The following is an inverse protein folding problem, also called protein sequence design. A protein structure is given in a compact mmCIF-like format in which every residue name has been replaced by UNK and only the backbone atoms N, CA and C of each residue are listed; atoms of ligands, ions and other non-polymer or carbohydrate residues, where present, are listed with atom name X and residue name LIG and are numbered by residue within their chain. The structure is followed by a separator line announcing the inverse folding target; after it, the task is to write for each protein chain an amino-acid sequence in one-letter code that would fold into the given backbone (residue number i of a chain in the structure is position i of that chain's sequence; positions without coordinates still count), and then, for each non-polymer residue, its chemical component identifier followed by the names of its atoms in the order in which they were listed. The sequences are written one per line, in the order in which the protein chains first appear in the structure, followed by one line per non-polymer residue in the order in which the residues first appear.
data_IF_860975897103
#
_entry.id   IF_860975897103
#
_cell.length_a   1.000
_cell.length_b   1.000
_cell.length_c   1.000
_cell.angle_alpha   90.00
_cell.angle_beta   90.00
_cell.angle_gamma   90.00
#
_symmetry.space_group_name_H-M   'P 1'
#
loop_
_entity.id
_entity.type
_entity.pdbx_description
1 polymer ?
#
# COMPACT_ATOMS: atom_id res chain seq x y z
N UNK A 1 6.91 -24.79 -17.82
CA UNK A 1 7.59 -23.25 -17.86
C UNK A 1 7.44 -22.42 -16.85
N UNK A 2 8.74 -22.16 -16.50
CA UNK A 2 8.96 -21.35 -15.15
C UNK A 2 9.47 -19.80 -15.59
N UNK A 3 8.26 -19.00 -15.73
CA UNK A 3 8.55 -17.45 -15.50
C UNK A 3 7.86 -17.58 -14.68
N UNK A 4 8.25 -16.68 -13.57
CA UNK A 4 8.07 -16.00 -12.49
C UNK A 4 6.92 -14.89 -12.90
N UNK A 5 6.11 -14.72 -11.72
CA UNK A 5 4.69 -13.43 -12.37
C UNK A 5 5.62 -12.26 -11.68
N UNK A 6 5.92 -10.89 -12.33
CA UNK A 6 6.09 -10.16 -11.94
C UNK A 6 5.83 -9.28 -11.02
N UNK A 7 5.89 -10.34 -9.58
CA UNK A 7 5.24 -9.74 -8.39
C UNK A 7 6.18 -9.53 -7.38
N UNK A 8 6.15 -8.76 -6.46
CA UNK A 8 7.11 -8.65 -5.12
C UNK A 8 6.31 -7.96 -4.02
N UNK A 9 6.78 -8.42 -2.95
CA UNK A 9 6.44 -8.24 -1.67
C UNK A 9 7.25 -7.23 -1.21
N UNK A 10 6.40 -5.80 -0.95
CA UNK A 10 6.87 -4.72 -0.94
C UNK A 10 6.10 -4.01 0.28
N UNK A 11 7.01 -3.59 1.27
CA UNK A 11 7.43 -2.82 3.08
C UNK A 11 6.62 -1.49 2.72
N UNK A 12 5.10 -1.02 3.17
CA UNK A 12 5.33 0.31 3.67
C UNK A 12 5.30 0.50 4.91
N UNK A 13 5.49 1.53 5.33
CA UNK A 13 5.78 1.96 6.86
C UNK A 13 4.40 3.02 7.09
N UNK A 14 3.45 3.05 7.70
CA UNK A 14 2.73 3.71 7.71
C UNK A 14 2.47 4.23 9.59
N UNK A 15 2.85 6.09 9.49
CA UNK A 15 2.55 6.88 10.79
C UNK A 15 1.13 7.34 11.19
N UNK A 16 1.21 6.66 12.33
CA UNK A 16 -0.02 8.02 13.17
C UNK A 16 0.60 9.19 13.72
N UNK A 17 0.21 10.42 13.38
CA UNK A 17 0.61 11.49 13.71
C UNK A 17 -0.90 12.38 14.52
N UNK A 18 0.14 12.79 15.37
CA UNK A 18 -1.42 14.05 16.48
C UNK A 18 -0.11 15.31 15.85
N UNK A 19 -1.65 16.10 15.42
CA UNK A 19 -1.55 17.32 14.70
C UNK A 19 -2.06 18.18 15.14
N UNK A 20 -2.49 19.43 16.12
CA UNK A 20 -3.23 20.18 16.72
C UNK A 20 -3.10 21.30 15.54
N UNK A 21 -2.45 22.03 15.22
CA UNK A 21 -2.73 22.65 14.45
C UNK A 21 -3.45 22.17 13.00
N UNK A 22 -3.71 21.46 12.23
CA UNK A 22 -4.45 20.69 11.46
C UNK A 22 -5.44 20.33 11.97
N UNK A 23 -6.61 21.51 10.54
CA UNK A 23 -8.43 21.48 10.97
C UNK A 23 -8.86 19.90 11.26
N UNK A 24 -9.43 19.78 12.43
CA UNK A 24 -9.46 18.06 12.69
C UNK A 24 -10.78 17.21 11.68
N UNK A 25 -11.30 18.26 10.68
CA UNK A 25 -12.49 17.67 10.16
C UNK A 25 -12.35 17.95 8.86
N UNK A 26 -12.01 19.13 8.40
CA UNK A 26 -11.95 19.54 6.95
C UNK A 26 -10.67 19.08 6.12
N UNK A 27 -9.39 18.59 6.71
CA UNK A 27 -8.66 17.79 6.04
C UNK A 27 -8.95 16.54 5.38
N UNK A 28 -8.62 17.22 3.78
CA UNK A 28 -8.72 15.99 2.16
C UNK A 28 -7.77 14.81 3.06
N UNK A 29 -7.83 13.69 2.06
CA UNK A 29 -6.85 12.61 1.90
C UNK A 29 -6.16 13.59 0.57
N UNK A 30 -4.84 13.54 1.43
CA UNK A 30 -3.82 14.42 0.58
C UNK A 30 -3.06 13.12 -0.59
N UNK A 31 -2.73 13.81 -1.59
CA UNK A 31 -1.59 12.48 -2.32
C UNK A 31 -1.02 13.51 -3.07
N UNK A 32 0.54 13.19 -2.93
CA UNK A 32 1.48 14.23 -3.87
C UNK A 32 2.11 13.56 -4.86
N UNK A 33 2.69 14.01 -5.64
CA UNK A 33 3.81 13.42 -6.74
C UNK A 33 5.12 12.72 -6.24
N UNK A 34 5.24 13.66 -5.29
CA UNK A 34 6.33 12.81 -4.63
C UNK A 34 5.97 11.45 -3.74
N UNK A 35 5.22 10.98 -3.98
CA UNK A 35 4.58 9.64 -3.18
C UNK A 35 4.03 9.47 -1.99
N UNK A 36 3.93 10.99 -1.14
CA UNK A 36 3.53 11.41 0.13
C UNK A 36 1.87 10.89 0.52
N UNK A 37 1.21 10.63 1.14
CA UNK A 37 0.07 10.44 1.00
C UNK A 37 -0.04 10.77 2.76
N UNK A 38 -1.47 11.48 3.01
CA UNK A 38 -1.88 11.59 4.45
C UNK A 38 -3.65 11.97 3.84
N UNK A 39 -4.07 10.83 5.50
CA UNK A 39 -5.04 11.29 5.59
C UNK A 39 -5.78 11.38 7.20
N UNK A 40 -7.21 11.69 6.99
CA UNK A 40 -7.07 12.10 8.58
C UNK A 40 -7.68 10.45 9.28
N UNK A 41 -7.04 9.74 10.44
CA UNK A 41 -7.61 8.73 10.74
C UNK A 41 -8.87 8.61 11.45
N UNK A 42 -9.43 9.62 12.18
CA UNK A 42 -11.09 9.75 13.03
C UNK A 42 -11.20 11.15 13.12
N UNK A 43 -12.42 11.72 13.37
CA UNK A 43 -12.80 13.00 13.44
C UNK A 43 -11.11 13.66 15.12
N UNK A 44 -10.95 14.52 14.88
CA UNK A 44 -10.01 15.12 15.52
C UNK A 44 -8.31 15.41 14.95
N UNK A 45 -7.28 15.22 15.63
CA UNK A 45 -6.09 15.72 15.50
C UNK A 45 -5.11 14.65 15.16
N UNK A 46 -5.62 13.74 14.53
CA UNK A 46 -5.03 12.28 14.40
C UNK A 46 -4.91 12.23 12.89
N UNK A 47 -4.10 12.14 11.80
CA UNK A 47 -3.67 11.50 11.01
C UNK A 47 -2.61 10.38 10.55
N UNK A 48 -3.30 9.75 9.34
CA UNK A 48 -1.99 8.53 8.73
C UNK A 48 -1.79 8.99 7.48
N UNK A 49 -0.10 9.23 7.60
CA UNK A 49 0.83 9.71 6.72
C UNK A 49 1.96 8.36 6.68
N UNK A 50 2.57 8.46 5.42
CA UNK A 50 3.34 7.81 4.87
C UNK A 50 3.93 7.77 3.48
N UNK A 51 5.02 7.26 3.14
CA UNK A 51 5.36 7.25 1.56
C UNK A 51 4.90 5.91 1.22
N UNK A 52 4.40 6.27 -0.08
CA UNK A 52 4.12 4.79 -1.03
C UNK A 52 5.76 4.66 -1.67
N UNK A 53 5.92 3.13 -1.64
CA UNK A 53 7.40 2.77 -1.31
C UNK A 53 7.55 2.36 -2.59
N UNK A 54 9.27 2.82 -3.45
CA UNK A 54 9.86 3.01 -4.44
C UNK A 54 9.76 1.99 -5.24
N UNK A 55 10.22 1.67 -6.07
CA UNK A 55 10.73 0.09 -6.52
C UNK A 55 12.13 -0.51 -6.22
N UNK A 56 13.31 0.95 -5.33
CA UNK A 56 14.20 0.37 -4.93
C UNK A 56 13.46 0.28 -3.47
N UNK A 57 12.55 0.47 -3.14
CA UNK A 57 12.32 -0.03 -2.21
C UNK A 57 11.65 -1.23 -1.94
N UNK A 58 10.83 -1.97 -3.13
CA UNK A 58 10.58 -2.89 -3.34
C UNK A 58 11.80 -4.27 -3.20
N UNK A 59 12.92 -3.65 -4.05
CA UNK A 59 14.17 -4.52 -4.18
C UNK A 59 14.76 -4.70 -2.73
N UNK A 60 14.58 -3.82 -1.71
CA UNK A 60 15.15 -3.79 -0.46
C UNK A 60 14.57 -4.46 0.42
N UNK A 61 13.29 -4.83 0.94
CA UNK A 61 12.20 -5.52 1.20
C UNK A 61 12.47 -6.99 0.53
N UNK A 62 12.61 -7.51 -0.42
CA UNK A 62 12.83 -8.61 -1.05
C UNK A 62 14.59 -9.43 -0.45
N UNK A 63 15.42 -8.68 -1.05
CA UNK A 63 16.57 -9.27 -0.07
C UNK A 63 16.28 -8.77 1.59
N UNK A 64 15.93 -8.34 2.18
CA UNK A 64 15.25 -8.27 3.60
C UNK A 64 14.17 -9.67 3.96
N UNK A 65 13.79 -9.81 3.38
CA UNK A 65 12.73 -11.39 3.18
C UNK A 65 13.48 -12.49 3.21
N UNK A 66 14.10 -12.87 1.92
CA UNK A 66 15.21 -13.22 1.48
C UNK A 66 16.19 -14.14 2.83
N UNK A 67 16.18 -13.13 3.66
CA UNK A 67 17.39 -13.26 4.76
C UNK A 67 16.66 -13.79 6.05
N UNK A 68 14.79 -13.26 6.16
CA UNK A 68 13.99 -13.09 7.23
C UNK A 68 13.27 -14.45 7.14
N UNK A 69 13.13 -15.10 6.52
CA UNK A 69 13.07 -16.22 6.08
C UNK A 69 13.74 -17.20 7.21
N UNK A 70 14.94 -17.41 7.57
CA UNK A 70 15.50 -17.47 8.78
C UNK A 70 15.47 -17.67 9.99
N UNK A 71 14.22 -15.89 10.44
CA UNK A 71 14.37 -15.67 11.75
C UNK A 71 12.88 -15.53 12.18
N UNK A 72 11.89 -15.37 11.44
CA UNK A 72 10.86 -15.68 11.73
C UNK A 72 10.00 -14.25 12.36
N UNK A 73 11.04 -13.36 12.76
CA UNK A 73 10.71 -12.16 13.12
C UNK A 73 10.15 -10.47 12.41
N UNK A 74 9.51 -10.32 12.48
CA UNK A 74 9.11 -9.19 12.08
C UNK A 74 10.06 -7.75 11.94
N UNK A 75 10.50 -7.18 11.22
CA UNK A 75 11.28 -5.79 11.30
C UNK A 75 11.08 -4.92 12.07
N UNK A 76 11.59 -3.82 12.88
CA UNK A 76 11.06 -2.88 13.86
C UNK A 76 11.32 -2.24 13.13
N UNK A 77 10.18 -1.41 13.72
CA UNK A 77 10.42 0.27 12.66
C UNK A 77 11.24 0.81 12.92
N UNK A 78 11.50 1.83 12.26
CA UNK A 78 12.47 2.75 11.82
C UNK A 78 11.46 4.52 11.92
N UNK A 79 11.88 4.77 13.08
CA UNK A 79 10.85 5.99 12.69
C UNK A 79 11.68 7.11 12.80
N UNK A 80 13.06 7.00 12.35
CA UNK A 80 13.81 7.98 11.22
C UNK A 80 13.15 8.39 9.86
N UNK A 81 12.58 6.97 9.67
CA UNK A 81 12.16 7.22 8.41
C UNK A 81 10.78 8.36 8.33
N UNK A 82 10.18 8.50 9.42
CA UNK A 82 9.04 9.62 8.96
C UNK A 82 9.92 11.26 9.13
N UNK A 83 10.97 11.01 9.79
CA UNK A 83 11.59 12.78 10.53
C UNK A 83 12.18 12.93 9.11
N UNK A 84 12.88 11.81 8.36
CA UNK A 84 13.74 12.52 7.31
C UNK A 84 13.10 12.63 5.91
N UNK A 85 12.10 11.11 5.88
CA UNK A 85 11.21 11.28 4.49
C UNK A 85 10.27 11.44 4.39
N UNK A 86 9.25 11.30 5.52
CA UNK A 86 7.74 12.06 5.17
C UNK A 86 7.20 13.60 5.55
N UNK A 87 8.02 13.80 6.95
CA UNK A 87 8.12 14.91 7.79
C UNK A 87 8.32 16.11 7.04
N UNK A 88 9.72 16.32 6.77
CA UNK A 88 9.38 17.51 5.89
C UNK A 88 9.16 17.57 4.19
N UNK A 89 8.86 16.79 3.78
CA UNK A 89 7.69 17.04 2.59
C UNK A 89 6.30 17.40 2.70
N UNK A 90 5.72 16.33 4.27
CA UNK A 90 4.25 16.56 5.10
C UNK A 90 4.38 18.34 5.24
N UNK A 91 5.43 18.92 5.97
CA UNK A 91 5.57 20.18 6.46
C UNK A 91 5.45 21.21 5.01
N UNK A 92 6.17 20.87 3.70
CA UNK A 92 6.25 21.71 2.65
C UNK A 92 4.90 21.98 2.08
N UNK A 93 4.24 20.87 2.23
CA UNK A 93 2.97 20.77 0.97
C UNK A 93 1.75 21.21 2.14
N UNK A 94 1.82 21.03 3.43
CA UNK A 94 0.89 21.70 4.80
C UNK A 94 1.80 21.77 6.25
N UNK A 95 1.99 23.41 5.94
CA UNK A 95 3.12 23.63 6.78
C UNK A 95 2.60 23.88 8.58
N UNK A 96 0.88 23.62 8.64
CA UNK A 96 0.51 23.02 9.65
C UNK A 96 0.80 21.71 10.35
N UNK A 97 1.34 20.81 10.04
CA UNK A 97 1.93 19.70 10.43
C UNK A 97 3.33 20.29 10.97
N UNK A 98 4.01 21.29 11.28
CA UNK A 98 5.01 20.99 11.98
C UNK A 98 5.45 20.99 13.10
N UNK A 99 4.08 20.85 13.86
CA UNK A 99 4.24 20.70 15.75
C UNK A 99 3.94 18.78 15.21
N UNK A 100 3.57 18.75 14.67
CA UNK A 100 3.14 16.98 14.34
C UNK A 100 4.03 16.10 15.16
N UNK A 101 3.24 15.14 15.60
CA UNK A 101 4.30 14.22 16.66
C UNK A 101 3.89 12.55 16.36
N UNK A 102 4.55 11.40 16.17
CA UNK A 102 4.40 10.19 15.78
C UNK A 102 3.89 9.87 17.08
N UNK A 103 2.74 9.43 17.25
CA UNK A 103 1.92 8.23 18.37
C UNK A 103 2.45 7.01 18.29
N UNK A 104 1.97 6.53 16.74
CA UNK A 104 1.61 5.13 16.68
C UNK A 104 2.83 4.92 14.94
N UNK A 105 3.11 3.70 14.95
CA UNK A 105 3.05 3.65 13.22
C UNK A 105 2.93 1.98 13.50
N UNK A 106 3.08 1.30 11.84
CA UNK A 106 2.90 -0.03 11.58
C UNK A 106 3.60 -0.66 10.27
N UNK A 107 4.14 -1.33 9.81
CA UNK A 107 4.44 -1.93 8.54
C UNK A 107 3.05 -2.30 8.05
N UNK A 108 2.80 -2.43 7.26
CA UNK A 108 2.07 -2.87 5.42
C UNK A 108 3.00 -3.70 4.33
N UNK A 109 2.21 -5.10 4.10
CA UNK A 109 2.92 -5.36 2.71
C UNK A 109 2.07 -5.94 1.83
N UNK A 110 2.31 -5.00 0.93
CA UNK A 110 1.43 -4.60 -0.43
C UNK A 110 2.46 -5.92 -1.91
N UNK A 111 1.48 -6.86 -2.57
CA UNK A 111 1.74 -7.70 -3.45
C UNK A 111 1.95 -6.57 -5.14
N UNK A 112 2.93 -6.06 -5.03
CA UNK A 112 3.37 -4.86 -6.21
C UNK A 112 3.98 -5.67 -7.79
N UNK A 113 2.64 -5.47 -8.64
CA UNK A 113 3.40 -5.76 -10.03
C UNK A 113 4.19 -4.71 -10.55
N UNK A 114 5.68 -4.89 -10.41
CA UNK A 114 6.88 -4.90 -10.76
C UNK A 114 7.12 -4.00 -12.40
N UNK A 115 6.65 -4.59 -13.32
CA UNK A 115 6.10 -4.66 -14.22
C UNK A 115 5.54 -2.98 -14.76
N UNK A 116 4.17 -2.86 -14.89
CA UNK A 116 3.06 -2.00 -14.70
C UNK A 116 2.31 -1.14 -14.21
N UNK A 117 2.42 -2.02 -12.55
CA UNK A 117 1.81 -1.75 -11.60
C UNK A 117 0.16 -2.22 -11.55
N UNK A 118 -0.16 -2.82 -12.33
CA UNK A 118 -2.02 -2.84 -13.11
C UNK A 118 -2.21 -4.82 -12.50
N UNK A 119 -2.85 -4.78 -11.75
CA UNK A 119 -3.39 -5.76 -11.15
C UNK A 119 -3.11 -7.34 -12.51
N UNK A 120 -2.73 -8.58 -12.02
CA UNK A 120 -3.13 -9.43 -12.76
C UNK A 120 -4.21 -10.26 -12.14
N UNK A 121 -5.24 -10.28 -12.73
CA UNK A 121 -6.49 -10.92 -12.44
C UNK A 121 -6.78 -12.30 -13.83
N UNK A 122 -7.33 -12.93 -13.68
CA UNK A 122 -7.66 -13.83 -14.40
C UNK A 122 -6.88 -15.34 -14.35
N UNK A 123 -7.93 -16.24 -15.23
CA UNK A 123 -7.16 -17.71 -15.37
C UNK A 123 -5.98 -18.03 -15.43
N UNK A 124 -5.43 -18.87 -15.37
CA UNK A 124 -3.94 -19.50 -15.77
C UNK A 124 -3.63 -19.93 -16.87
N UNK A 125 -2.99 -19.45 -17.50
CA UNK A 125 -2.99 -19.85 -18.94
C UNK A 125 -2.72 -21.42 -19.38
N UNK A 126 -2.35 -22.06 -18.29
CA UNK A 126 -2.25 -23.64 -18.28
C UNK A 126 -2.77 -24.55 -17.79
N UNK A 127 -3.30 -24.00 -16.59
CA UNK A 127 -3.96 -24.80 -15.49
C UNK A 127 -5.30 -24.62 -15.21
N UNK A 128 -5.80 -25.77 -15.64
CA UNK A 128 -7.14 -25.42 -15.92
C UNK A 128 -7.83 -25.23 -14.38
N UNK A 129 -8.93 -24.04 -14.00
CA UNK A 129 -9.05 -24.29 -12.74
C UNK A 129 -8.40 -23.52 -11.66
N UNK A 130 -7.45 -22.85 -12.28
CA UNK A 130 -6.39 -22.01 -11.41
C UNK A 130 -7.06 -20.21 -11.65
N UNK A 131 -7.17 -19.78 -10.93
CA UNK A 131 -7.30 -17.92 -10.98
C UNK A 131 -6.39 -17.36 -10.06
N UNK A 132 -5.74 -16.22 -10.65
CA UNK A 132 -4.99 -15.43 -10.11
C UNK A 132 -5.52 -14.05 -9.77
N UNK A 133 -5.88 -13.90 -8.50
CA UNK A 133 -5.94 -12.03 -8.14
C UNK A 133 -4.89 -12.06 -7.23
N UNK A 134 -3.76 -11.01 -8.13
CA UNK A 134 -2.37 -10.73 -7.53
C UNK A 134 -1.65 -9.52 -8.07
N UNK A 135 -0.77 -8.69 -7.03
CA UNK A 135 -0.07 -7.64 -7.91
C UNK A 135 -1.49 -6.55 -7.86
N UNK A 136 -2.33 -6.52 -6.50
CA UNK A 136 -3.01 -4.92 -6.31
C UNK A 136 -2.29 -4.04 -6.00
N UNK A 137 -0.74 -4.46 -4.92
CA UNK A 137 -0.20 -2.98 -4.49
C UNK A 137 -1.23 -2.39 -3.72
N UNK A 138 -1.31 -0.99 -3.16
CA UNK A 138 -1.81 -0.21 -2.20
C UNK A 138 -3.28 0.00 -2.94
N UNK A 139 -3.89 -0.52 -3.63
CA UNK A 139 -5.27 -0.23 -4.57
C UNK A 139 -6.32 -1.34 -4.15
N UNK A 140 -5.71 -2.28 -4.14
CA UNK A 140 -6.15 -4.00 -3.38
C UNK A 140 -8.03 -3.81 -2.47
N UNK A 141 -7.71 -2.83 -2.06
CA UNK A 141 -8.92 -2.28 -0.85
C UNK A 141 -10.39 -1.85 -1.79
N UNK A 142 -9.63 -0.71 -2.68
CA UNK A 142 -10.72 -0.13 -3.25
C UNK A 142 -11.21 -1.10 -4.85
N UNK A 143 -10.42 -2.05 -5.05
CA UNK A 143 -10.32 -3.05 -6.36
C UNK A 143 -11.20 -3.85 -5.72
N UNK A 144 -11.40 -4.61 -4.34
CA UNK A 144 -11.56 -5.69 -3.76
C UNK A 144 -13.25 -6.08 -4.15
N UNK A 145 -14.39 -5.15 -4.34
CA UNK A 145 -15.54 -5.17 -4.63
C UNK A 145 -16.11 -5.67 -5.98
N UNK A 146 -15.19 -4.70 -7.03
CA UNK A 146 -15.61 -5.31 -8.10
C UNK A 146 -14.87 -6.50 -8.95
N UNK A 147 -14.10 -6.99 -8.03
CA UNK A 147 -12.60 -8.11 -8.22
C UNK A 147 -13.90 -9.30 -7.80
N UNK A 148 -14.04 -9.34 -6.52
CA UNK A 148 -15.27 -10.10 -6.07
C UNK A 148 -16.32 -10.29 -6.48
N UNK A 149 -17.22 -9.55 -7.22
CA UNK A 149 -18.15 -9.60 -7.92
C UNK A 149 -17.65 -10.00 -9.38
N UNK A 150 -16.83 -9.98 -10.16
CA UNK A 150 -16.24 -9.88 -11.71
C UNK A 150 -15.80 -11.61 -11.35
N UNK A 151 -15.62 -12.20 -10.09
CA UNK A 151 -15.10 -13.60 -10.32
C UNK A 151 -15.83 -14.25 -9.86
N UNK A 152 -17.27 -13.78 -9.24
CA UNK A 152 -18.08 -14.84 -8.64
C UNK A 152 -19.08 -14.86 -10.07
N UNK A 153 -19.41 -13.78 -10.85
CA UNK A 153 -19.93 -14.07 -12.45
C UNK A 153 -19.12 -15.54 -12.98
N UNK A 154 -17.98 -14.71 -13.21
CA UNK A 154 -17.14 -16.31 -13.82
C UNK A 154 -17.17 -17.41 -13.34
N UNK A 155 -17.29 -17.55 -11.76
CA UNK A 155 -17.28 -18.83 -11.34
C UNK A 155 -18.33 -19.51 -11.62
N UNK A 156 -19.86 -18.71 -11.30
CA UNK A 156 -20.93 -19.37 -11.71
C UNK A 156 -21.75 -19.53 -12.74
N UNK A 157 -21.43 -18.10 -13.64
CA UNK A 157 -22.09 -18.14 -15.06
C UNK A 157 -20.99 -18.32 -16.12
N UNK A 158 -19.90 -18.42 -15.80
CA UNK A 158 -18.72 -18.57 -16.75
C UNK A 158 -18.08 -17.92 -17.66
N UNK A 159 -18.84 -16.30 -17.41
CA UNK A 159 -18.84 -15.50 -18.10
C UNK A 159 -19.06 -14.24 -17.43
N UNK A 160 -18.77 -12.94 -17.67
CA UNK A 160 -19.02 -11.74 -17.15
C UNK A 160 -19.98 -10.81 -17.24
N UNK A 161 -21.07 -10.73 -16.70
CA UNK A 161 -22.41 -10.83 -17.39
C UNK A 161 -22.91 -9.26 -17.06
N UNK A 162 -22.48 -8.50 -15.89
CA UNK A 162 -22.86 -7.13 -15.47
C UNK A 162 -21.39 -6.33 -15.18
N UNK A 163 -20.50 -6.84 -15.05
CA UNK A 163 -19.15 -5.92 -15.48
C UNK A 163 -18.90 -5.38 -16.75
N UNK A 164 -19.27 -4.23 -16.86
CA UNK A 164 -19.30 -3.34 -17.91
C UNK A 164 -18.27 -1.81 -17.80
#
# INVERSE_FOLDING_TARGET
MRIPLPIVCTRRTNFVVHAPEVPPLSMPILMDSSGIFCRPDAVGHNYICGREPTKSDAAKTLKEENQQIKTSDEPPIDYNEFYEQVWPLLVERVPSFRTAKVINAWHSYEDVNMFDEAPIIGEHLVHENFIQVCGLGGYGPQMSIAIGKALSEKFYDRAYVTVN
#
